data_IF_120837841385
#
_entry.id   IF_120837841385
#
_cell.length_a   1.000
_cell.length_b   1.000
_cell.length_c   1.000
_cell.angle_alpha   90.00
_cell.angle_beta   90.00
_cell.angle_gamma   90.00
#
_symmetry.space_group_name_H-M   'P 1'
#
loop_
_entity.id
_entity.type
_entity.pdbx_description
1 polymer ?
#
# COMPACT_ATOMS: atom_id res chain seq x y z
N UNK A 1 27.95 0.36 2.62
CA UNK A 1 26.87 1.07 2.49
C UNK A 1 26.48 1.71 3.26
N UNK A 2 27.02 3.32 2.52
CA UNK A 2 26.26 4.53 3.10
C UNK A 2 25.00 4.91 2.76
N UNK A 3 24.09 4.94 3.63
CA UNK A 3 23.31 5.78 3.39
C UNK A 3 23.13 7.12 3.26
N UNK A 4 22.46 7.53 2.26
CA UNK A 4 22.27 9.04 1.72
C UNK A 4 20.91 9.53 2.34
N UNK A 5 20.77 10.31 2.78
CA UNK A 5 19.09 10.89 2.94
C UNK A 5 18.72 11.75 1.87
N UNK A 6 17.45 11.63 1.16
CA UNK A 6 17.16 12.60 -0.25
C UNK A 6 15.77 13.12 0.35
N UNK A 7 15.92 14.56 0.91
CA UNK A 7 14.89 15.24 1.15
C UNK A 7 14.77 16.43 -0.31
N UNK A 8 13.66 15.52 -0.90
CA UNK A 8 12.65 16.26 -2.29
C UNK A 8 11.24 15.70 -2.17
N UNK A 9 10.59 16.63 -2.88
CA UNK A 9 9.09 16.20 -2.93
C UNK A 9 9.11 15.24 -4.01
N UNK A 10 8.52 13.88 -3.42
CA UNK A 10 8.28 12.87 -4.51
C UNK A 10 7.45 12.93 -5.78
N UNK A 11 7.01 13.94 -5.94
CA UNK A 11 6.31 14.32 -7.04
C UNK A 11 7.07 15.02 -7.94
N UNK A 12 8.21 15.13 -7.49
CA UNK A 12 9.13 16.14 -8.81
C UNK A 12 10.27 15.20 -8.45
N UNK A 13 10.39 14.42 -7.84
CA UNK A 13 11.85 13.27 -7.65
C UNK A 13 12.60 12.75 -9.06
N UNK A 14 13.33 13.03 -9.44
CA UNK A 14 13.81 12.59 -10.69
C UNK A 14 15.69 12.11 -10.33
N UNK A 15 15.34 10.39 -9.94
CA UNK A 15 16.87 9.67 -9.56
C UNK A 15 17.74 9.89 -10.81
N UNK A 16 17.87 10.26 -11.83
CA UNK A 16 18.88 10.24 -12.68
C UNK A 16 19.34 11.63 -12.73
N UNK A 17 18.93 12.99 -11.96
CA UNK A 17 19.14 14.19 -11.32
C UNK A 17 20.07 14.01 -10.33
N UNK A 18 20.10 13.08 -9.34
CA UNK A 18 20.61 12.74 -8.27
C UNK A 18 22.28 12.57 -8.52
N UNK A 19 23.17 13.53 -8.30
CA UNK A 19 24.46 12.95 -8.07
C UNK A 19 25.34 12.21 -7.47
N UNK A 20 24.72 11.40 -6.42
CA UNK A 20 25.25 10.48 -5.42
C UNK A 20 24.50 9.45 -6.05
N UNK A 21 23.72 9.15 -6.60
CA UNK A 21 23.00 7.93 -7.41
C UNK A 21 24.16 7.63 -8.66
N UNK A 22 24.67 8.25 -9.51
CA UNK A 22 25.49 8.25 -10.88
C UNK A 22 26.39 7.12 -10.80
N UNK A 23 25.94 6.18 -11.68
CA UNK A 23 26.61 4.92 -11.58
C UNK A 23 26.64 4.04 -10.55
N UNK A 24 26.31 4.14 -9.44
CA UNK A 24 25.66 3.06 -8.19
C UNK A 24 24.25 2.56 -8.50
N UNK A 25 24.68 1.25 -7.60
CA UNK A 25 23.03 0.67 -7.41
C UNK A 25 22.21 0.98 -5.93
N UNK A 26 21.69 1.44 -6.12
CA UNK A 26 20.70 1.62 -5.19
C UNK A 26 19.63 0.82 -4.84
N UNK A 27 19.32 1.08 -3.43
CA UNK A 27 17.74 0.55 -2.80
C UNK A 27 16.72 1.66 -2.38
N UNK A 28 15.60 1.38 -2.77
CA UNK A 28 14.61 2.68 -1.81
C UNK A 28 13.91 2.62 -0.66
N UNK A 29 14.09 2.84 0.25
CA UNK A 29 13.69 2.62 1.44
C UNK A 29 12.45 3.85 1.86
N UNK A 30 11.01 3.46 1.84
CA UNK A 30 10.30 4.57 2.57
C UNK A 30 9.51 3.91 3.46
N UNK A 31 9.42 5.23 4.76
CA UNK A 31 8.66 4.72 5.97
C UNK A 31 7.62 6.43 6.33
N UNK A 32 6.79 5.91 6.42
CA UNK A 32 5.57 6.64 6.50
C UNK A 32 5.43 7.65 5.45
N UNK A 33 5.22 7.39 4.02
CA UNK A 33 4.57 7.65 2.77
C UNK A 33 3.50 8.35 3.22
N UNK A 34 2.80 9.96 2.61
CA UNK A 34 1.59 9.60 2.61
C UNK A 34 0.78 8.30 1.61
N UNK A 35 -0.09 8.26 1.46
CA UNK A 35 -0.80 7.25 0.11
C UNK A 35 -0.70 7.58 -0.84
N UNK A 36 -0.42 8.76 -1.54
CA UNK A 36 -0.11 9.21 -3.11
C UNK A 36 1.21 9.25 -2.96
N UNK A 37 1.99 9.47 -1.85
CA UNK A 37 3.61 9.63 -2.08
C UNK A 37 4.30 8.08 -2.11
N UNK A 38 3.25 7.14 -2.15
CA UNK A 38 4.01 5.54 -1.82
C UNK A 38 3.68 5.54 -3.57
N UNK A 39 2.69 5.70 -4.16
CA UNK A 39 2.46 5.78 -5.38
C UNK A 39 3.03 6.32 -6.33
N UNK A 40 3.74 7.47 -6.16
CA UNK A 40 4.78 8.33 -6.94
C UNK A 40 6.06 7.57 -6.83
N UNK A 41 6.48 7.02 -5.46
CA UNK A 41 7.45 6.60 -5.19
C UNK A 41 7.95 5.11 -6.14
N UNK A 42 6.68 4.60 -6.22
CA UNK A 42 6.89 3.62 -7.45
C UNK A 42 6.98 3.39 -8.60
N UNK A 43 6.17 4.45 -9.32
CA UNK A 43 6.53 4.99 -10.27
C UNK A 43 7.78 5.81 -10.83
N UNK A 44 8.05 6.15 -9.91
CA UNK A 44 9.60 7.33 -10.13
C UNK A 44 11.03 5.82 -10.15
N UNK A 45 10.92 4.98 -9.15
CA UNK A 45 11.45 3.86 -8.86
C UNK A 45 11.63 2.85 -10.24
N UNK A 46 10.16 2.49 -10.52
CA UNK A 46 10.56 1.38 -11.45
C UNK A 46 10.30 1.95 -12.88
N UNK A 47 9.26 2.82 -13.35
CA UNK A 47 8.90 3.54 -14.30
C UNK A 47 9.89 4.03 -15.14
N UNK A 48 11.24 4.53 -14.41
CA UNK A 48 12.42 5.13 -15.00
C UNK A 48 13.41 4.13 -16.01
N UNK A 49 13.13 2.97 -15.73
CA UNK A 49 13.96 1.30 -16.99
C UNK A 49 12.67 1.16 -18.14
N UNK A 50 11.61 1.60 -18.23
CA UNK A 50 10.75 1.68 -19.59
C UNK A 50 11.22 2.45 -20.25
N UNK A 51 11.81 3.28 -20.24
CA UNK A 51 12.22 4.50 -21.76
C UNK A 51 14.03 4.28 -21.93
N UNK A 52 14.89 2.94 -21.46
CA UNK A 52 16.40 2.81 -21.37
C UNK A 52 16.04 1.83 -22.45
N UNK A 53 15.39 0.97 -23.30
CA UNK A 53 15.48 -0.09 -24.39
C UNK A 53 15.49 1.45 -25.70
N UNK A 54 15.72 2.58 -25.89
CA UNK A 54 15.80 2.96 -26.82
C UNK A 54 16.66 3.88 -27.03
N UNK A 55 17.32 3.97 -25.97
CA UNK A 55 18.84 5.44 -25.87
C UNK A 55 20.00 5.28 -25.55
N UNK A 56 20.86 4.21 -26.05
CA UNK A 56 22.17 4.36 -26.23
C UNK A 56 22.67 5.67 -26.12
N UNK A 57 22.90 6.45 -25.41
CA UNK A 57 24.32 7.49 -24.81
C UNK A 57 24.04 7.75 -23.94
N UNK A 58 24.94 7.47 -23.03
CA UNK A 58 25.96 8.98 -21.85
C UNK A 58 25.04 9.48 -21.29
N UNK A 59 24.18 9.15 -20.25
CA UNK A 59 23.40 9.62 -19.21
C UNK A 59 24.31 8.77 -17.87
N UNK A 60 24.99 9.11 -16.43
CA UNK A 60 24.96 8.37 -15.66
C UNK A 60 23.54 7.48 -14.68
N UNK A 61 23.15 6.72 -15.53
CA UNK A 61 22.04 6.21 -14.95
C UNK A 61 22.49 5.16 -13.54
N UNK A 62 21.74 5.48 -12.49
CA UNK A 62 21.69 4.70 -11.51
C UNK A 62 20.78 3.71 -11.68
N UNK A 63 21.71 2.53 -10.72
CA UNK A 63 20.98 1.06 -11.10
C UNK A 63 20.24 0.72 -9.98
N UNK A 64 18.54 0.69 -9.99
CA UNK A 64 17.66 0.65 -8.96
C UNK A 64 17.74 -1.10 -8.91
N UNK A 65 17.87 -1.15 -7.54
CA UNK A 65 17.85 -2.69 -7.02
C UNK A 65 16.78 -3.22 -6.73
N UNK A 66 16.31 -2.35 -5.99
CA UNK A 66 14.93 -2.75 -5.29
C UNK A 66 14.42 -1.95 -4.08
N UNK A 67 13.46 -1.83 -3.74
CA UNK A 67 12.90 -1.33 -2.74
C UNK A 67 12.24 -2.17 -1.32
N UNK A 68 11.35 -1.63 -0.40
CA UNK A 68 11.29 -1.44 0.60
C UNK A 68 10.69 -0.27 1.06
N UNK A 69 9.09 -0.32 1.33
CA UNK A 69 8.04 0.63 1.54
C UNK A 69 7.14 0.19 2.40
N UNK A 70 7.04 1.09 3.70
CA UNK A 70 6.21 0.60 4.98
C UNK A 70 4.81 1.56 4.52
N UNK A 71 3.46 0.70 4.71
CA UNK A 71 2.52 1.31 3.89
C UNK A 71 0.83 1.20 5.03
N UNK A 72 0.71 2.79 4.96
CA UNK A 72 0.15 2.97 6.42
C UNK A 72 -1.10 4.22 6.59
N UNK A 73 -0.67 5.00 5.13
CA UNK A 73 -1.38 6.73 5.21
C UNK A 73 -2.26 6.23 3.89
N UNK A 74 -3.26 5.28 4.16
CA UNK A 74 -4.16 4.32 2.97
C UNK A 74 -5.34 5.81 2.92
N UNK A 75 -6.51 6.39 4.20
CA UNK A 75 -6.76 7.46 4.07
C UNK A 75 -6.63 8.35 3.13
N UNK A 76 -5.15 9.06 2.67
CA UNK A 76 -4.68 9.51 1.97
C UNK A 76 -4.90 9.10 0.72
N UNK A 77 -5.05 8.09 0.21
CA UNK A 77 -4.50 7.74 -1.18
C UNK A 77 -6.11 8.26 -2.13
N UNK A 78 -5.25 9.00 -3.37
CA UNK A 78 -5.76 9.87 -4.17
C UNK A 78 -6.21 9.04 -5.32
N UNK A 79 -7.28 8.64 -6.23
CA UNK A 79 -7.25 7.98 -7.52
C UNK A 79 -6.87 8.68 -8.38
N UNK A 80 -6.08 10.02 -8.93
CA UNK A 80 -5.40 10.53 -9.42
C UNK A 80 -4.11 9.83 -9.62
N UNK A 81 -3.57 9.80 -8.23
CA UNK A 81 -1.97 9.20 -7.98
C UNK A 81 -1.88 7.48 -7.73
N UNK A 82 -3.31 6.90 -7.73
CA UNK A 82 -3.35 5.51 -7.30
C UNK A 82 -2.31 4.36 -8.20
N UNK A 83 -1.52 3.89 -8.26
CA UNK A 83 -0.74 3.41 -9.72
C UNK A 83 -1.36 2.17 -10.40
N UNK A 84 -2.74 1.61 -9.14
CA UNK A 84 -3.24 0.28 -10.08
C UNK A 84 -4.49 0.68 -10.47
N UNK A 85 -4.76 1.31 -11.26
CA UNK A 85 -6.50 1.58 -11.65
C UNK A 85 -6.89 0.28 -12.25
N UNK A 86 -6.04 -0.42 -13.10
CA UNK A 86 -6.70 -1.74 -13.19
C UNK A 86 -6.97 -2.24 -12.97
N UNK A 87 -6.39 -2.52 -12.03
CA UNK A 87 -7.10 -3.76 -10.42
C UNK A 87 -7.98 -3.42 -10.08
N UNK A 88 -8.33 -2.08 -9.77
CA UNK A 88 -9.57 -1.50 -9.17
C UNK A 88 -10.85 -2.11 -10.19
N UNK A 89 -10.86 -1.74 -11.39
CA UNK A 89 -11.94 -1.76 -12.11
C UNK A 89 -11.94 -3.03 -12.80
N UNK A 90 -10.57 -4.24 -12.54
CA UNK A 90 -11.07 -5.18 -12.66
C UNK A 90 -11.66 -6.08 -11.74
N UNK A 91 -11.69 -5.62 -10.92
CA UNK A 91 -12.49 -6.05 -9.53
C UNK A 91 -13.86 -5.21 -9.35
N UNK A 92 -14.60 -4.57 -10.78
CA UNK A 92 -15.78 -4.02 -10.52
C UNK A 92 -15.92 -2.56 -9.63
N UNK A 93 -14.79 -2.19 -9.31
CA UNK A 93 -14.67 -0.85 -8.37
C UNK A 93 -14.39 0.51 -9.20
N UNK A 94 -15.49 1.31 -9.46
CA UNK A 94 -14.80 2.50 -9.72
C UNK A 94 -14.32 3.68 -8.91
N UNK A 95 -14.25 4.98 -9.47
CA UNK A 95 -13.33 6.00 -8.75
C UNK A 95 -14.53 6.24 -7.76
N UNK A 96 -15.32 5.96 -7.63
CA UNK A 96 -16.60 6.38 -6.20
C UNK A 96 -16.33 5.44 -5.43
N UNK A 97 -16.69 4.24 -5.64
CA UNK A 97 -15.83 3.32 -4.81
C UNK A 97 -14.52 3.17 -4.34
N UNK A 98 -13.48 3.25 -5.00
CA UNK A 98 -12.01 3.34 -4.80
C UNK A 98 -11.98 4.89 -3.04
N UNK A 99 -12.83 5.90 -3.65
CA UNK A 99 -12.74 7.18 -2.52
C UNK A 99 -13.28 6.72 -0.96
N UNK A 100 -14.38 5.55 -1.17
CA UNK A 100 -15.14 5.08 -0.35
C UNK A 100 -14.25 4.25 0.29
N UNK A 101 -13.40 3.09 -0.52
CA UNK A 101 -12.48 2.01 0.31
C UNK A 101 -11.63 2.88 0.98
N UNK A 102 -10.79 4.31 0.08
CA UNK A 102 -9.80 4.62 0.44
C UNK A 102 -10.34 5.36 2.03
N UNK A 103 -11.65 6.00 1.83
CA UNK A 103 -12.37 6.51 3.51
C UNK A 103 -12.04 4.95 4.82
N UNK A 104 -12.75 4.36 4.20
CA UNK A 104 -12.85 3.28 5.15
C UNK A 104 -11.96 2.60 5.71
N UNK A 105 -10.96 3.02 5.10
CA UNK A 105 -9.42 2.76 5.83
C UNK A 105 -9.13 3.40 7.21
N UNK A 106 -9.54 4.60 7.09
CA UNK A 106 -9.02 5.40 8.31
C UNK A 106 -9.92 4.37 9.49
N UNK A 107 -11.18 3.80 9.70
CA UNK A 107 -11.33 3.17 10.66
C UNK A 107 -10.67 1.79 11.08
N UNK A 108 -9.57 1.44 10.54
CA UNK A 108 -8.98 0.42 10.47
C UNK A 108 -8.11 0.62 11.95
N UNK A 109 -7.73 1.40 12.32
CA UNK A 109 -7.13 1.92 13.45
C UNK A 109 -7.90 3.01 14.87
N UNK A 110 -8.96 3.26 14.52
CA UNK A 110 -9.85 3.95 15.23
C UNK A 110 -9.38 4.06 16.53
N UNK A 111 -9.08 5.01 17.50
CA UNK A 111 -8.74 4.69 18.51
C UNK A 111 -9.77 5.06 19.40
N UNK A 112 -10.93 3.39 20.01
CA UNK A 112 -11.45 3.39 20.81
C UNK A 112 -10.59 2.62 22.13
N UNK A 113 -10.00 3.72 23.01
CA UNK A 113 -9.40 4.16 24.41
C UNK A 113 -10.21 2.82 25.51
N UNK A 114 -11.10 2.40 25.03
CA UNK A 114 -12.26 1.52 26.45
C UNK A 114 -12.17 0.26 26.07
N UNK A 115 -10.90 -0.34 25.51
CA UNK A 115 -11.02 -1.73 25.72
C UNK A 115 -9.31 -2.00 25.29
N UNK A 116 -9.02 -2.36 26.19
CA UNK A 116 -7.18 -2.85 25.94
C UNK A 116 -7.76 -4.20 25.38
N UNK A 117 -7.42 -4.48 23.98
CA UNK A 117 -7.97 -6.04 23.65
C UNK A 117 -6.73 -6.58 24.38
N UNK A 118 -7.02 -7.64 25.08
CA UNK A 118 -6.17 -8.56 25.97
C UNK A 118 -5.45 -9.15 24.73
N UNK A 119 -4.30 -9.12 25.42
CA UNK A 119 -2.96 -9.21 24.12
C UNK A 119 -2.79 -11.14 24.33
N UNK A 120 -3.79 -11.30 23.00
CA UNK A 120 -3.74 -12.65 22.23
C UNK A 120 -4.53 -12.69 21.04
N UNK A 121 -3.40 -12.93 20.04
CA UNK A 121 -3.97 -13.31 18.92
C UNK A 121 -4.74 -11.62 17.88
N UNK A 122 -4.14 -11.26 17.01
CA UNK A 122 -4.70 -10.10 15.55
C UNK A 122 -5.16 -11.77 15.33
N UNK A 123 -6.71 -11.72 15.26
CA UNK A 123 -7.83 -13.31 14.97
C UNK A 123 -6.92 -13.45 13.29
N UNK A 124 -6.59 -14.19 12.61
CA UNK A 124 -6.03 -14.29 11.67
C UNK A 124 -7.47 -14.36 10.69
N UNK A 125 -6.94 -14.19 9.17
CA UNK A 125 -8.07 -13.67 8.22
C UNK A 125 -8.92 -14.84 8.35
N UNK A 126 -9.11 -16.46 8.67
CA UNK A 126 -9.25 -17.29 8.90
C UNK A 126 -10.66 -17.83 9.77
N UNK A 127 -10.00 -17.35 10.92
CA UNK A 127 -11.05 -16.86 11.98
C UNK A 127 -12.02 -15.84 12.35
N UNK A 128 -12.02 -14.81 11.36
CA UNK A 128 -12.91 -13.72 11.38
C UNK A 128 -14.00 -14.34 10.04
N UNK A 129 -13.52 -14.62 9.04
CA UNK A 129 -14.70 -15.79 7.88
C UNK A 129 -15.78 -17.12 8.79
N UNK A 130 -15.25 -16.87 9.72
CA UNK A 130 -15.94 -18.51 10.52
C UNK A 130 -17.06 -17.83 11.35
N UNK A 131 -16.89 -16.46 12.34
CA UNK A 131 -18.03 -15.79 12.87
C UNK A 131 -19.07 -15.02 11.93
N UNK A 132 -18.22 -14.68 10.68
CA UNK A 132 -19.39 -13.96 9.58
C UNK A 132 -19.96 -14.97 9.17
N UNK A 133 -20.02 -16.60 9.40
CA UNK A 133 -21.20 -16.93 8.52
C UNK A 133 -22.16 -17.19 9.69
N UNK A 134 -22.80 -16.59 10.84
CA UNK A 134 -23.58 -16.68 11.92
C UNK A 134 -24.78 -15.86 11.46
N UNK A 135 -24.22 -14.69 11.10
CA UNK A 135 -25.37 -13.22 11.12
C UNK A 135 -26.58 -14.06 9.99
N UNK A 136 -27.75 -14.14 9.73
CA UNK A 136 -28.41 -14.37 9.13
C UNK A 136 -28.88 -13.03 8.63
N UNK A 137 -29.08 -12.62 7.30
CA UNK A 137 -29.88 -11.32 6.41
C UNK A 137 -31.11 -11.34 6.61
N UNK A 138 -31.50 -10.43 7.48
CA UNK A 138 -33.22 -10.00 7.22
C UNK A 138 -33.01 -8.98 6.67
N UNK A 139 -34.38 -9.22 5.87
CA UNK A 139 -34.46 -8.16 5.44
C UNK A 139 -34.84 -6.87 5.62
N UNK A 140 -34.57 -5.67 5.86
CA UNK A 140 -34.96 -4.47 5.55
C UNK A 140 -34.21 -3.94 5.12
N UNK A 141 -34.76 -2.89 4.31
CA UNK A 141 -34.05 -1.78 3.90
C UNK A 141 -33.93 -0.47 4.06
N UNK A 142 -32.63 -0.95 4.98
CA UNK A 142 -31.70 0.22 5.61
C UNK A 142 -30.87 1.30 5.10
N UNK A 143 -30.77 2.46 5.09
CA UNK A 143 -30.32 3.42 4.32
C UNK A 143 -28.66 2.68 4.66
N UNK A 144 -27.97 3.16 3.66
CA UNK A 144 -26.19 2.63 3.62
C UNK A 144 -25.54 3.45 5.09
N UNK A 145 -26.32 4.66 5.16
CA UNK A 145 -25.73 5.38 6.22
C UNK A 145 -26.00 5.23 7.42
N UNK A 146 -27.34 4.61 7.65
CA UNK A 146 -27.70 4.16 9.05
C UNK A 146 -26.60 2.71 8.97
N UNK A 147 -26.58 1.62 8.29
CA UNK A 147 -26.05 0.55 8.35
C UNK A 147 -24.35 1.34 8.88
N UNK A 148 -23.78 2.28 8.15
CA UNK A 148 -22.40 2.37 8.69
C UNK A 148 -22.48 3.28 9.98
N UNK A 149 -23.47 3.69 10.12
CA UNK A 149 -23.69 4.49 11.57
C UNK A 149 -23.67 3.80 13.04
N UNK A 150 -24.38 2.50 13.00
CA UNK A 150 -24.68 1.57 13.53
C UNK A 150 -23.78 0.06 13.76
N UNK A 151 -22.68 -0.03 12.79
CA UNK A 151 -21.68 -0.77 13.07
C UNK A 151 -20.64 -0.40 14.09
N UNK A 152 -20.50 -1.86 14.66
CA UNK A 152 -19.89 -2.11 16.04
C UNK A 152 -18.29 -1.66 15.24
N UNK A 153 -17.58 -1.00 16.50
CA UNK A 153 -16.33 -0.44 16.28
C UNK A 153 -15.00 -1.80 15.64
N UNK A 154 -15.50 -3.04 16.27
CA UNK A 154 -14.76 -4.29 15.52
C UNK A 154 -15.17 -4.54 14.09
N UNK A 155 -16.24 -4.11 13.70
CA UNK A 155 -16.37 -4.41 12.49
C UNK A 155 -16.16 -3.41 11.32
N UNK A 156 -15.99 -2.04 12.13
CA UNK A 156 -15.50 -0.90 11.00
C UNK A 156 -13.65 -1.40 11.10
N UNK A 157 -13.12 -1.97 12.41
CA UNK A 157 -11.61 -2.13 12.17
C UNK A 157 -11.34 -2.66 10.98
N UNK A 158 -12.09 -4.31 11.12
CA UNK A 158 -11.95 -5.48 10.46
C UNK A 158 -12.48 -4.86 8.96
N UNK A 159 -13.58 -3.97 8.49
CA UNK A 159 -13.65 -3.46 7.27
C UNK A 159 -12.13 -2.25 6.69
N UNK A 160 -11.96 -1.74 8.12
CA UNK A 160 -10.71 -0.40 7.60
C UNK A 160 -9.48 -1.01 6.81
N UNK A 161 -9.26 -2.80 7.71
CA UNK A 161 -7.99 -3.46 7.37
C UNK A 161 -8.38 -4.19 5.94
N UNK A 162 -9.54 -4.69 5.54
CA UNK A 162 -9.90 -5.15 4.21
C UNK A 162 -9.65 -4.21 2.98
N UNK A 163 -10.24 -3.02 3.32
CA UNK A 163 -10.27 -1.80 2.90
C UNK A 163 -8.50 -1.13 1.94
N UNK A 164 -7.40 -1.42 3.07
CA UNK A 164 -6.07 -0.96 3.22
C UNK A 164 -5.35 -2.19 2.48
N UNK A 165 -6.13 -3.69 2.96
CA UNK A 165 -5.49 -4.69 1.96
C UNK A 165 -6.01 -4.81 0.48
N UNK A 166 -6.95 -4.38 0.02
CA UNK A 166 -7.09 -3.86 -1.38
C UNK A 166 -6.59 -3.18 -2.21
N UNK A 167 -6.22 -1.85 -1.65
CA UNK A 167 -5.18 -1.12 -1.86
C UNK A 167 -3.84 -1.46 -2.05
N UNK A 168 -3.09 -2.20 -0.82
CA UNK A 168 -1.54 -2.44 -0.93
C UNK A 168 -1.80 -3.98 -1.69
N UNK A 169 -2.59 -4.66 -1.59
CA UNK A 169 -2.66 -5.97 -3.00
C UNK A 169 -2.71 -5.27 -4.25
N UNK A 170 -3.65 -4.37 -4.51
CA UNK A 170 -3.66 -3.82 -6.25
C UNK A 170 -1.53 -2.99 -6.51
N UNK A 171 -1.35 -2.23 -5.43
CA UNK A 171 0.15 -1.93 -5.38
C UNK A 171 1.43 -3.36 -5.68
N UNK A 172 1.22 -4.15 -5.38
CA UNK A 172 1.86 -5.40 -5.27
C UNK A 172 1.56 -6.12 -6.61
N UNK A 173 0.40 -6.10 -7.35
CA UNK A 173 -0.10 -6.73 -8.42
C UNK A 173 1.01 -6.14 -9.18
N UNK A 174 0.81 -4.20 -9.09
CA UNK A 174 1.20 -3.57 -10.59
C UNK A 174 2.85 -3.76 -10.46
N UNK A 175 3.51 -4.08 -8.92
CA UNK A 175 4.65 -3.79 -9.16
C UNK A 175 4.93 -5.30 -9.68
N UNK A 176 4.22 -6.84 -9.64
CA UNK A 176 4.54 -7.72 -9.95
C UNK A 176 4.48 -7.64 -11.39
N UNK A 177 3.52 -7.03 -12.01
CA UNK A 177 3.44 -6.84 -13.12
C UNK A 177 4.76 -6.36 -14.16
N UNK A 178 5.49 -5.56 -13.51
CA UNK A 178 6.61 -4.47 -13.78
C UNK A 178 8.31 -5.83 -13.69
N UNK A 179 7.50 -7.01 -13.42
CA UNK A 179 8.31 -8.13 -13.78
C UNK A 179 9.43 -7.81 -12.28
N UNK A 180 9.41 -7.20 -11.40
CA UNK A 180 9.94 -7.32 -9.94
C UNK A 180 10.08 -8.69 -9.23
N UNK A 181 10.87 -9.52 -8.33
CA UNK A 181 9.94 -10.19 -7.21
C UNK A 181 9.24 -9.25 -6.30
N UNK A 182 8.24 -9.47 -6.00
CA UNK A 182 7.64 -8.76 -4.52
C UNK A 182 6.79 -9.55 -3.59
N UNK A 183 6.98 -8.68 -2.49
CA UNK A 183 5.76 -9.62 -1.52
C UNK A 183 5.46 -7.77 -0.52
N UNK A 184 4.22 -8.89 -0.41
CA UNK A 184 3.64 -7.68 0.94
C UNK A 184 3.87 -8.34 2.74
N UNK A 185 4.70 -8.07 3.29
CA UNK A 185 5.03 -8.73 4.92
C UNK A 185 4.75 -7.69 5.84
N UNK A 186 4.26 -8.38 7.33
CA UNK A 186 4.58 -8.41 8.01
C UNK A 186 5.59 -7.99 9.20
N UNK A 187 6.39 -6.60 9.13
CA UNK A 187 7.66 -6.26 9.93
C UNK A 187 7.47 -6.09 11.28
N UNK A 188 6.40 -5.95 11.90
CA UNK A 188 6.19 -6.11 13.56
C UNK A 188 4.94 -7.02 13.60
N UNK A 189 4.78 -7.61 14.75
CA UNK A 189 3.04 -7.97 15.18
C UNK A 189 2.70 -6.88 15.48
N UNK A 190 0.98 -6.88 15.08
CA UNK A 190 0.14 -5.84 15.52
C UNK A 190 0.05 -5.59 16.51
N UNK A 191 0.27 -5.71 17.80
CA UNK A 191 0.40 -5.61 18.86
C UNK A 191 1.59 -4.72 19.44
N UNK A 192 2.18 -4.47 18.70
CA UNK A 192 3.36 -3.85 18.47
C UNK A 192 2.75 -2.23 17.70
N UNK A 193 2.39 -2.95 16.52
CA UNK A 193 1.65 -1.20 15.76
C UNK A 193 0.39 -2.16 14.69
N UNK A 194 -0.48 -1.73 14.25
CA UNK A 194 -1.54 -2.24 13.34
C UNK A 194 -0.63 -1.87 12.31
N UNK A 195 -0.16 -1.01 12.10
CA UNK A 195 0.40 -0.23 10.58
C UNK A 195 1.73 -1.09 10.37
N UNK A 196 1.58 -2.47 10.09
CA UNK A 196 3.05 -3.57 10.12
C UNK A 196 3.25 -3.97 9.09
N UNK A 197 2.91 -3.26 7.90
CA UNK A 197 2.22 -4.04 6.55
C UNK A 197 3.89 -3.04 5.59
N UNK A 198 4.83 -3.93 5.07
CA UNK A 198 5.63 -3.35 3.97
C UNK A 198 5.94 -4.25 2.57
N UNK A 199 5.35 -3.89 1.85
CA UNK A 199 5.68 -3.52 0.38
C UNK A 199 7.54 -3.58 -0.19
N UNK A 200 7.88 -5.19 -0.29
CA UNK A 200 9.26 -5.41 -0.42
C UNK A 200 8.97 -6.13 -2.35
N UNK A 201 10.18 -5.40 -2.99
CA UNK A 201 10.49 -6.08 -4.39
C UNK A 201 11.70 -5.38 -4.24
N UNK A 202 12.25 -6.67 -5.61
CA UNK A 202 13.54 -6.71 -6.85
C UNK A 202 13.51 -6.91 -7.48
N UNK A 203 14.77 -6.62 -8.22
CA UNK A 203 15.06 -7.55 -9.61
C UNK A 203 15.70 -9.00 -9.09
N UNK A 204 14.90 -9.89 -9.68
CA UNK A 204 15.87 -11.24 -9.62
C UNK A 204 16.93 -10.95 -9.93
N UNK A 205 18.10 -11.73 -9.08
CA UNK A 205 19.51 -11.90 -9.97
C UNK A 205 19.50 -12.64 -10.84
N UNK A 206 20.44 -12.30 -11.70
CA UNK A 206 20.51 -12.93 -13.09
C UNK A 206 21.77 -13.99 -12.76
N UNK A 207 21.33 -15.16 -12.83
CA UNK A 207 22.14 -16.40 -12.17
C UNK A 207 23.51 -16.05 -13.43
#
# INVERSE_FOLDING_TARGET
MTLRPLINAVEDLNLNGVEPLQGVAYMAIGKHLCGPATDMTLRCCIGEQSYQDIAAEAQASCYFRGLAIATCCHHLCQWKNYINKRYMSDLGFTKEDFHAISWFTSWAVDADHGSIFTSTDCMTQHEILSEMKEFGFDSEVRGVGEIVRDMQPIDRAVLGFMCKDIIDTGRLMWVKAQGLESQLVKYVPCSISPENHLLVARYKKRS
#
